data_IF_383420946307
#
_entry.id   IF_383420946307
#
_cell.length_a   1.000
_cell.length_b   1.000
_cell.length_c   1.000
_cell.angle_alpha   90.00
_cell.angle_beta   90.00
_cell.angle_gamma   90.00
#
_symmetry.space_group_name_H-M   'P 1'
#
loop_
_entity.id
_entity.type
_entity.pdbx_description
1 polymer ?
#
# COMPACT_ATOMS: atom_id res chain seq x y z
N UNK A 1 6.04 4.06 -2.02
CA UNK A 1 4.93 4.13 -0.47
C UNK A 1 4.03 4.74 -0.52
N UNK A 2 2.73 4.23 0.34
CA UNK A 2 1.94 5.19 -0.13
C UNK A 2 1.62 5.32 1.13
N UNK A 3 1.10 6.12 2.30
CA UNK A 3 1.19 6.76 3.51
C UNK A 3 -0.84 7.40 3.91
N UNK A 4 -1.20 6.51 4.28
CA UNK A 4 -2.24 6.73 4.92
C UNK A 4 -3.15 5.84 6.43
N UNK A 5 -4.42 6.02 6.56
CA UNK A 5 -5.25 4.89 7.50
C UNK A 5 -5.82 3.84 7.20
N UNK A 6 -4.85 3.41 7.16
CA UNK A 6 -4.88 2.03 5.83
C UNK A 6 -5.14 0.46 6.99
N UNK A 7 -4.77 0.85 8.32
CA UNK A 7 -4.88 -0.10 9.75
C UNK A 7 -3.54 -1.25 8.89
N UNK A 8 -3.69 -2.39 9.92
CA UNK A 8 -3.22 -2.98 9.92
C UNK A 8 -3.14 -4.61 9.57
N UNK A 9 -3.92 -4.83 8.42
CA UNK A 9 -4.21 -5.94 8.16
C UNK A 9 -3.45 -6.87 8.63
N UNK A 10 -2.08 -7.42 8.15
CA UNK A 10 -1.45 -8.23 8.02
C UNK A 10 -0.46 -8.57 9.50
N UNK A 11 -1.09 -7.62 10.39
CA UNK A 11 -0.07 -7.82 11.54
C UNK A 11 1.19 -7.43 11.36
N UNK A 12 1.54 -6.69 10.15
CA UNK A 12 3.28 -6.25 10.15
C UNK A 12 3.40 -5.15 11.25
N UNK A 13 4.36 -5.36 11.34
CA UNK A 13 5.41 -4.35 12.32
C UNK A 13 5.00 -2.59 12.48
N UNK A 14 4.72 -2.35 11.22
CA UNK A 14 4.20 -1.15 10.60
C UNK A 14 3.10 -1.18 9.79
N UNK A 15 2.04 -0.83 10.78
CA UNK A 15 0.85 -0.27 10.02
C UNK A 15 0.69 1.14 9.37
N UNK A 16 -0.64 1.27 8.49
CA UNK A 16 -0.85 2.64 8.14
C UNK A 16 0.04 2.98 6.49
N UNK A 17 0.89 1.86 5.71
CA UNK A 17 1.62 2.13 5.29
C UNK A 17 1.49 0.65 4.06
N UNK A 18 1.60 1.30 3.02
CA UNK A 18 1.38 0.38 2.19
C UNK A 18 2.67 0.37 1.06
N UNK A 19 3.23 -0.70 0.88
CA UNK A 19 4.55 -1.01 0.13
C UNK A 19 3.78 -1.84 -1.03
N UNK A 20 4.59 -1.15 -2.03
CA UNK A 20 4.50 -1.53 -3.64
C UNK A 20 5.99 -1.10 -4.14
N UNK A 21 6.43 -2.69 -4.46
CA UNK A 21 7.99 -2.48 -5.12
C UNK A 21 7.50 -1.88 -6.49
N UNK A 22 8.21 -1.01 -7.00
CA UNK A 22 8.78 -0.62 -8.48
C UNK A 22 8.92 -1.59 -9.77
N UNK A 23 9.42 -2.88 -9.01
CA UNK A 23 9.39 -4.10 -9.87
C UNK A 23 7.93 -4.66 -9.79
N UNK A 24 7.13 -4.53 -9.30
CA UNK A 24 5.51 -4.97 -9.21
C UNK A 24 4.81 -4.58 -10.34
N UNK A 25 4.41 -5.57 -11.85
CA UNK A 25 3.84 -5.48 -13.03
C UNK A 25 3.08 -4.35 -13.16
N UNK A 26 2.39 -4.43 -11.60
CA UNK A 26 0.85 -3.21 -11.79
C UNK A 26 1.35 -2.10 -10.69
N UNK A 27 2.57 -1.74 -11.02
CA UNK A 27 2.95 -0.29 -9.91
C UNK A 27 2.75 0.84 -10.26
N UNK A 28 2.35 1.39 -11.83
CA UNK A 28 1.79 2.24 -12.40
C UNK A 28 0.20 2.40 -11.92
N UNK A 29 -0.07 1.18 -12.24
CA UNK A 29 -1.83 1.00 -12.29
C UNK A 29 -2.10 1.57 -10.67
N UNK A 30 -1.40 1.02 -9.70
CA UNK A 30 -1.51 1.05 -8.16
C UNK A 30 -1.22 2.76 -8.19
N UNK A 31 -0.25 3.21 -8.43
CA UNK A 31 0.30 4.83 -8.18
C UNK A 31 -1.31 5.41 -8.63
N UNK A 32 -1.47 5.16 -10.30
CA UNK A 32 -2.48 6.02 -10.72
C UNK A 32 -4.03 6.04 -9.77
N UNK A 33 -4.33 5.01 -9.46
CA UNK A 33 -5.70 4.48 -8.93
C UNK A 33 -5.45 5.57 -7.12
N UNK A 34 -4.33 5.23 -6.63
CA UNK A 34 -3.94 6.19 -5.41
C UNK A 34 -4.48 7.44 -5.67
N UNK A 35 -3.41 8.35 -7.14
CA UNK A 35 -3.68 9.42 -7.39
C UNK A 35 -5.07 9.62 -7.96
N UNK A 36 -6.00 9.09 -8.23
CA UNK A 36 -6.95 9.36 -8.83
C UNK A 36 -7.94 9.19 -7.34
N UNK A 37 -7.79 8.22 -6.68
CA UNK A 37 -8.67 8.37 -5.30
C UNK A 37 -8.63 9.65 -4.67
N UNK A 38 -6.94 10.34 -4.54
CA UNK A 38 -6.66 10.91 -3.72
C UNK A 38 -7.48 12.77 -4.15
N UNK A 39 -6.99 12.27 -5.59
CA UNK A 39 -7.78 13.87 -6.21
C UNK A 39 -9.31 13.73 -6.48
N UNK A 40 -10.09 12.71 -6.40
CA UNK A 40 -11.13 13.16 -6.63
C UNK A 40 -11.79 13.24 -5.03
N UNK A 41 -11.07 12.87 -4.18
CA UNK A 41 -11.60 12.75 -2.46
C UNK A 41 -12.15 11.34 -2.24
N UNK A 42 -11.48 10.78 -2.95
CA UNK A 42 -12.26 8.96 -2.36
C UNK A 42 -11.60 8.03 -1.48
N UNK A 43 -12.41 7.23 -0.97
CA UNK A 43 -11.82 6.42 -0.20
C UNK A 43 -10.51 5.22 -1.03
N UNK A 44 -10.01 4.97 -0.45
CA UNK A 44 -8.73 3.62 -1.59
C UNK A 44 -8.71 2.65 -0.72
N UNK A 45 -8.76 1.74 -0.79
CA UNK A 45 -8.99 0.12 -0.07
C UNK A 45 -7.72 -0.26 -0.83
N UNK A 46 -6.69 -1.25 0.35
CA UNK A 46 -5.45 -2.19 -0.11
C UNK A 46 -6.06 -3.30 0.22
N UNK A 47 -5.58 -4.15 -0.89
CA UNK A 47 -5.85 -5.73 -0.23
C UNK A 47 -4.34 -5.83 -0.03
N UNK A 48 -4.32 -6.11 1.42
CA UNK A 48 -3.01 -7.10 1.68
C UNK A 48 -2.45 -8.09 1.47
N UNK A 49 -1.80 -8.73 0.75
CA UNK A 49 -1.41 -10.13 1.30
C UNK A 49 -0.51 -10.79 2.11
N UNK A 50 0.37 -10.22 2.48
CA UNK A 50 1.30 -10.03 3.56
C UNK A 50 2.14 -9.12 4.22
N UNK A 51 3.34 -9.18 4.56
CA UNK A 51 4.50 -8.00 5.13
C UNK A 51 5.78 -8.45 4.09
N UNK A 52 6.37 -7.12 3.64
CA UNK A 52 7.35 -7.06 2.91
C UNK A 52 8.59 -6.36 3.66
N UNK A 53 9.87 -6.92 4.14
CA UNK A 53 10.83 -6.04 4.65
C UNK A 53 11.22 -4.74 3.51
N UNK A 54 11.73 -3.45 3.45
CA UNK A 54 11.67 -2.36 2.58
C UNK A 54 13.75 -2.37 2.99
N UNK A 55 14.08 -2.83 2.63
CA UNK A 55 15.79 -3.18 2.97
C UNK A 55 16.24 -1.71 2.64
N UNK A 56 15.93 -1.07 1.65
CA UNK A 56 16.82 0.51 1.29
C UNK A 56 15.66 1.62 2.72
N UNK A 57 14.85 1.33 2.99
CA UNK A 57 13.69 2.03 4.03
C UNK A 57 14.28 2.08 5.48
N UNK A 58 14.66 0.67 6.08
CA UNK A 58 15.08 0.59 7.01
C UNK A 58 15.62 -0.51 7.50
N UNK A 59 17.35 -1.05 7.74
CA UNK A 59 17.11 -1.69 8.19
C UNK A 59 17.60 -2.68 9.56
N UNK A 60 16.59 -1.87 10.74
CA UNK A 60 16.65 -2.52 11.95
C UNK A 60 15.30 -3.52 12.01
N UNK A 61 13.98 -2.48 11.83
CA UNK A 61 12.82 -3.67 12.10
C UNK A 61 12.13 -2.75 10.78
N UNK A 62 10.84 -3.36 10.09
CA UNK A 62 10.63 -4.76 10.13
C UNK A 62 8.79 -4.37 9.08
N UNK A 63 8.42 -5.38 8.56
CA UNK A 63 7.99 -5.88 7.51
C UNK A 63 6.76 -4.89 7.00
N UNK A 64 6.31 -4.40 5.91
CA UNK A 64 5.30 -3.22 5.74
C UNK A 64 4.32 -4.36 5.27
N UNK A 65 3.24 -3.89 5.78
CA UNK A 65 2.13 -3.84 4.58
C UNK A 65 2.05 -3.74 2.81
N UNK A 66 1.88 -5.17 2.69
CA UNK A 66 2.38 -5.70 1.65
C UNK A 66 1.36 -5.82 0.04
N UNK A 67 1.09 -5.27 -0.77
CA UNK A 67 -0.21 -5.13 -1.52
C UNK A 67 0.43 -5.60 -3.38
N UNK A 68 -0.18 -6.74 -3.42
CA UNK A 68 0.40 -7.52 -4.76
C UNK A 68 -0.88 -7.65 -6.12
N UNK A 69 -1.95 -6.92 -5.58
CA UNK A 69 -3.16 -7.59 -6.36
C UNK A 69 -4.37 -6.56 -6.22
N UNK A 70 -4.53 -5.96 -5.96
CA UNK A 70 -5.70 -4.81 -5.95
C UNK A 70 -6.01 -4.03 -4.99
N UNK A 71 -5.81 -2.32 -5.79
CA UNK A 71 -6.84 -1.54 -4.78
C UNK A 71 -8.05 -0.95 -5.49
N UNK A 72 -9.33 -0.88 -4.24
CA UNK A 72 -10.38 -0.23 -4.97
C UNK A 72 -10.94 1.38 -4.29
N UNK A 73 -11.34 1.78 -5.16
CA UNK A 73 -11.61 3.35 -5.41
C UNK A 73 -13.21 3.15 -4.73
N UNK A 74 -13.41 3.33 -3.52
CA UNK A 74 -15.35 3.36 -3.28
C UNK A 74 -15.65 4.72 -3.38
N UNK A 75 -16.42 4.70 -4.77
CA UNK A 75 -17.72 5.48 -5.18
C UNK A 75 -18.40 5.82 -3.95
N UNK A 76 -18.96 7.11 -3.64
CA UNK A 76 -20.03 7.55 -3.12
C UNK A 76 -21.32 6.84 -2.78
#
# INVERSE_FOLDING_TARGET
MVWGNFGNAENCAIGNRIYIPESHPQYDKAYAMVLAGFSANKEVHFYVTGCQKVGWYNSTEDAFNYSVHTIHIRQP
#
